data_IF_878615860400
#
_entry.id   IF_878615860400
#
_cell.length_a   1.000
_cell.length_b   1.000
_cell.length_c   1.000
_cell.angle_alpha   90.00
_cell.angle_beta   90.00
_cell.angle_gamma   90.00
#
_symmetry.space_group_name_H-M   'P 1'
#
loop_
_entity.id
_entity.type
_entity.pdbx_description
1 polymer ?
#
# COMPACT_ATOMS: atom_id res chain seq x y z
N UNK A 1 -2.63 21.53 -4.80
CA UNK A 1 -1.25 21.21 -4.91
C UNK A 1 -0.54 20.45 -6.08
N UNK A 2 0.10 21.13 -6.69
CA UNK A 2 0.28 20.73 -8.45
C UNK A 2 -1.00 21.33 -9.45
N UNK A 3 -0.33 22.41 -10.14
CA UNK A 3 -0.69 23.56 -11.11
C UNK A 3 0.44 23.32 -12.30
N UNK A 4 0.85 22.32 -12.83
CA UNK A 4 2.13 21.96 -13.42
C UNK A 4 2.13 21.20 -14.37
N UNK A 5 0.92 20.72 -15.32
CA UNK A 5 0.58 20.00 -16.17
C UNK A 5 0.03 20.27 -17.02
N UNK A 6 0.13 21.68 -17.76
CA UNK A 6 -0.57 22.31 -18.68
C UNK A 6 0.23 23.36 -19.46
N UNK A 7 1.17 22.74 -20.33
CA UNK A 7 2.15 23.25 -21.24
C UNK A 7 2.09 22.19 -22.35
N UNK A 8 1.06 22.72 -22.95
CA UNK A 8 0.81 22.27 -24.88
C UNK A 8 1.49 23.10 -25.23
N UNK A 9 2.55 22.89 -26.15
CA UNK A 9 2.77 23.29 -27.13
C UNK A 9 2.00 24.10 -28.29
N UNK A 10 2.13 25.28 -27.99
CA UNK A 10 2.01 26.53 -29.87
C UNK A 10 2.75 27.08 -29.62
N UNK A 11 3.14 27.10 -30.80
CA UNK A 11 4.08 28.22 -31.71
C UNK A 11 5.08 29.49 -31.07
N UNK A 12 6.13 29.33 -31.43
CA UNK A 12 7.00 30.57 -31.56
C UNK A 12 6.80 31.75 -30.58
N UNK A 13 6.74 32.26 -29.61
CA UNK A 13 7.91 33.91 -30.04
C UNK A 13 9.25 33.83 -29.15
N UNK A 14 10.05 34.46 -29.52
CA UNK A 14 11.28 34.56 -28.90
C UNK A 14 11.30 35.40 -27.92
N UNK A 15 12.10 35.07 -26.45
CA UNK A 15 11.91 35.83 -25.05
C UNK A 15 12.84 35.36 -24.47
N UNK A 16 14.18 35.74 -24.14
CA UNK A 16 15.27 35.65 -23.58
C UNK A 16 15.01 35.60 -22.29
N UNK A 17 13.93 35.63 -21.28
CA UNK A 17 13.81 35.38 -19.92
C UNK A 17 14.83 34.72 -19.15
N UNK A 18 15.86 35.78 -18.67
CA UNK A 18 17.35 35.41 -17.53
C UNK A 18 16.02 34.75 -16.59
N UNK A 19 16.56 33.82 -16.31
CA UNK A 19 16.19 33.34 -15.16
C UNK A 19 17.06 33.31 -14.39
N UNK A 20 16.67 34.10 -13.07
CA UNK A 20 17.26 33.97 -11.70
C UNK A 20 17.26 32.91 -10.65
N UNK A 21 18.13 31.88 -10.16
CA UNK A 21 17.47 30.62 -9.69
C UNK A 21 16.85 31.38 -8.15
N UNK A 22 15.65 30.81 -8.25
CA UNK A 22 15.29 30.67 -6.93
C UNK A 22 15.86 30.09 -5.88
N UNK A 23 16.14 31.10 -4.66
CA UNK A 23 17.11 30.61 -3.54
C UNK A 23 15.98 29.90 -3.20
N UNK A 24 16.03 28.53 -3.13
CA UNK A 24 15.22 27.89 -1.95
C UNK A 24 16.38 27.97 -0.19
N UNK A 25 15.47 28.05 0.56
CA UNK A 25 15.54 28.54 1.64
C UNK A 25 15.52 26.74 2.31
N UNK A 26 16.51 26.12 2.67
CA UNK A 26 16.03 24.95 2.82
C UNK A 26 16.06 25.09 4.69
N UNK A 27 14.78 23.99 4.81
CA UNK A 27 14.38 24.10 6.15
C UNK A 27 15.60 23.81 7.17
N UNK A 28 15.97 25.18 8.06
CA UNK A 28 16.61 24.97 9.31
C UNK A 28 16.69 23.81 9.70
N UNK A 29 18.13 22.73 9.48
CA UNK A 29 18.52 21.78 10.03
C UNK A 29 18.07 21.71 11.58
N UNK A 30 17.31 20.87 11.96
CA UNK A 30 16.60 20.74 13.42
C UNK A 30 17.86 19.89 14.05
N UNK A 31 18.84 20.14 14.69
CA UNK A 31 19.92 19.52 15.35
C UNK A 31 19.32 18.27 15.86
N UNK A 32 19.21 16.83 15.96
CA UNK A 32 19.13 15.60 16.31
C UNK A 32 20.22 15.65 17.59
N UNK A 33 20.08 16.08 18.51
CA UNK A 33 20.81 15.52 19.49
C UNK A 33 20.58 13.99 19.84
N UNK A 34 21.80 13.51 19.62
CA UNK A 34 22.64 11.65 19.79
C UNK A 34 22.45 11.54 21.11
N UNK A 35 20.97 11.75 21.79
CA UNK A 35 21.10 10.67 23.46
C UNK A 35 21.78 9.64 23.27
N UNK A 36 23.13 9.91 23.74
CA UNK A 36 24.12 8.02 24.34
C UNK A 36 23.13 7.50 25.01
N UNK A 37 22.52 6.43 24.79
CA UNK A 37 22.25 5.42 25.90
C UNK A 37 23.48 4.58 26.45
N UNK A 38 23.60 4.70 27.58
CA UNK A 38 24.45 4.04 28.03
C UNK A 38 23.89 2.39 27.97
N UNK A 39 23.91 1.50 27.51
CA UNK A 39 23.93 0.19 27.84
C UNK A 39 24.50 -0.49 28.80
N UNK A 40 24.23 0.03 30.29
CA UNK A 40 24.68 -1.13 31.46
C UNK A 40 24.31 -2.14 31.10
N UNK A 41 25.33 -2.90 31.13
CA UNK A 41 25.37 -4.80 31.20
C UNK A 41 24.74 -4.73 32.67
N UNK A 42 23.71 -5.46 32.82
CA UNK A 42 23.85 -6.15 34.20
C UNK A 42 23.52 -8.03 33.38
N UNK A 43 24.33 -8.46 34.12
CA UNK A 43 24.72 -10.24 34.49
C UNK A 43 24.02 -10.22 35.46
N UNK A 44 22.77 -10.79 35.67
CA UNK A 44 22.34 -11.77 36.40
C UNK A 44 21.52 -13.20 36.35
N UNK A 45 22.91 -13.77 36.87
CA UNK A 45 22.74 -15.08 37.18
C UNK A 45 21.97 -15.24 38.50
N UNK A 46 20.71 -15.94 37.85
CA UNK A 46 19.69 -16.76 39.05
C UNK A 46 18.75 -18.44 38.74
N UNK A 47 19.33 -18.78 39.34
CA UNK A 47 18.42 -20.10 39.41
C UNK A 47 17.17 -20.48 39.39
N UNK A 48 17.45 -21.57 38.56
CA UNK A 48 16.69 -22.94 38.89
C UNK A 48 15.34 -23.04 40.18
N UNK A 49 14.21 -23.26 39.77
CA UNK A 49 13.55 -24.33 40.50
C UNK A 49 12.26 -24.62 40.03
N UNK A 50 12.24 -26.35 39.70
CA UNK A 50 11.14 -26.45 39.15
C UNK A 50 9.98 -27.02 39.90
N UNK A 51 8.84 -25.81 39.48
CA UNK A 51 7.38 -26.65 39.89
C UNK A 51 6.56 -27.12 38.57
N UNK A 52 6.18 -28.41 38.87
CA UNK A 52 5.70 -29.59 37.84
C UNK A 52 4.30 -28.48 38.08
N UNK A 53 3.52 -27.57 37.45
CA UNK A 53 2.19 -27.23 37.52
C UNK A 53 1.74 -27.58 36.72
N UNK A 54 0.63 -29.16 36.59
CA UNK A 54 -0.22 -29.20 35.55
C UNK A 54 -1.45 -28.61 35.33
N UNK A 55 -0.75 -27.93 34.89
CA UNK A 55 -2.46 -26.56 34.52
C UNK A 55 -3.13 -26.98 33.18
N UNK A 56 -4.10 -27.67 33.78
CA UNK A 56 -5.24 -27.75 32.39
C UNK A 56 -5.21 -27.06 31.55
N UNK A 57 -4.31 -26.40 30.73
CA UNK A 57 -4.42 -25.37 29.57
C UNK A 57 -5.96 -25.79 29.18
N UNK A 58 -6.38 -25.01 29.23
CA UNK A 58 -7.95 -24.53 28.63
C UNK A 58 -7.53 -24.05 27.31
N UNK A 59 -7.77 -24.65 26.25
CA UNK A 59 -7.26 -24.91 25.31
C UNK A 59 -7.52 -23.40 24.09
N UNK A 60 -6.56 -22.63 24.58
CA UNK A 60 -6.88 -21.51 23.88
C UNK A 60 -8.24 -21.38 21.92
N UNK A 61 -8.86 -20.54 22.07
CA UNK A 61 -10.05 -21.52 20.93
C UNK A 61 -8.98 -20.96 19.25
N UNK A 62 -8.81 -21.93 19.21
CA UNK A 62 -7.88 -21.56 17.75
C UNK A 62 -8.37 -20.32 16.70
N UNK A 63 -7.76 -19.45 16.21
CA UNK A 63 -8.59 -17.93 15.92
C UNK A 63 -8.95 -18.66 14.50
N UNK A 64 -10.69 -18.51 14.59
CA UNK A 64 -11.12 -18.85 13.51
C UNK A 64 -10.90 -18.11 11.95
N UNK A 65 -10.17 -19.22 10.87
CA UNK A 65 -9.60 -18.53 9.50
C UNK A 65 -11.02 -18.29 8.76
N UNK A 66 -11.41 -16.57 8.78
CA UNK A 66 -12.59 -16.53 8.11
C UNK A 66 -12.53 -16.97 6.41
N UNK A 67 -13.10 -17.25 5.38
CA UNK A 67 -13.28 -17.60 3.95
C UNK A 67 -13.69 -16.29 3.31
N UNK A 68 -12.99 -16.20 2.61
CA UNK A 68 -13.19 -14.54 1.69
C UNK A 68 -15.03 -14.60 1.41
N UNK A 69 -15.65 -15.25 1.45
CA UNK A 69 -17.51 -15.26 1.66
C UNK A 69 -17.78 -15.56 2.76
N UNK A 70 -17.31 -15.31 3.94
CA UNK A 70 -17.72 -15.40 5.40
C UNK A 70 -18.58 -14.14 5.49
N UNK A 71 -19.92 -14.16 6.27
CA UNK A 71 -20.99 -12.94 6.71
C UNK A 71 -20.07 -12.09 7.37
N UNK A 72 -19.16 -12.42 8.90
CA UNK A 72 -18.33 -12.12 9.42
C UNK A 72 -17.40 -10.83 9.53
N UNK A 73 -16.96 -11.21 7.58
CA UNK A 73 -15.92 -10.51 7.40
C UNK A 73 -16.22 -8.50 7.23
N UNK A 74 -17.53 -9.01 7.08
CA UNK A 74 -18.16 -6.91 6.59
C UNK A 74 -18.61 -6.46 8.12
N UNK A 75 -18.53 -7.29 9.37
CA UNK A 75 -18.90 -7.00 10.18
C UNK A 75 -17.76 -5.93 11.15
N UNK A 76 -18.15 -4.62 11.79
CA UNK A 76 -17.34 -3.61 12.48
C UNK A 76 -17.46 -3.72 13.67
N UNK A 77 -16.58 -3.37 14.68
CA UNK A 77 -16.38 -3.44 16.24
C UNK A 77 -17.15 -2.35 16.35
N UNK A 78 -17.59 -2.12 17.80
CA UNK A 78 -18.25 -1.11 18.43
C UNK A 78 -17.29 0.07 18.15
N UNK A 79 -16.35 0.17 18.52
CA UNK A 79 -14.93 1.30 18.53
C UNK A 79 -14.99 1.56 17.18
N UNK A 80 -14.60 0.95 16.49
CA UNK A 80 -14.91 1.45 14.92
C UNK A 80 -15.67 1.76 13.79
N UNK A 81 -16.84 1.16 14.97
CA UNK A 81 -18.55 1.76 14.27
C UNK A 81 -18.56 3.46 14.58
N UNK A 82 -18.29 3.58 15.71
CA UNK A 82 -18.61 4.68 17.08
C UNK A 82 -17.73 6.08 15.86
N UNK A 83 -16.31 5.62 15.37
CA UNK A 83 -15.07 6.32 15.17
C UNK A 83 -15.35 6.22 13.07
N UNK A 84 -16.20 5.54 12.73
CA UNK A 84 -16.62 5.64 11.06
C UNK A 84 -17.70 6.91 11.25
N UNK A 85 -18.60 6.57 12.20
CA UNK A 85 -19.66 7.74 12.17
C UNK A 85 -19.17 9.19 12.78
N UNK A 86 -18.28 9.44 13.64
CA UNK A 86 -17.85 10.56 13.61
C UNK A 86 -16.89 11.44 12.36
N UNK A 87 -16.09 10.42 11.93
CA UNK A 87 -15.26 10.62 10.41
C UNK A 87 -16.37 11.21 9.48
N UNK A 88 -17.63 10.35 9.45
CA UNK A 88 -18.72 10.87 8.28
C UNK A 88 -19.18 12.12 8.99
N UNK A 89 -19.63 12.19 9.98
CA UNK A 89 -20.07 13.45 10.59
C UNK A 89 -18.99 14.91 10.49
N UNK A 90 -17.94 14.37 10.82
CA UNK A 90 -17.15 15.10 10.23
C UNK A 90 -16.78 15.90 8.86
N UNK A 91 -16.51 15.21 7.90
CA UNK A 91 -16.90 15.23 6.32
C UNK A 91 -17.76 15.73 6.21
N UNK A 92 -18.99 15.72 6.69
CA UNK A 92 -20.11 16.13 6.15
C UNK A 92 -20.04 17.43 6.41
N UNK A 93 -19.71 18.31 7.35
CA UNK A 93 -19.40 19.21 7.53
C UNK A 93 -17.97 20.50 6.62
N UNK A 94 -17.56 19.52 6.08
CA UNK A 94 -16.52 20.11 5.30
C UNK A 94 -16.90 20.20 3.62
N UNK A 95 -17.44 21.75 3.06
CA UNK A 95 -17.87 21.57 1.70
C UNK A 95 -17.08 21.37 0.56
N UNK A 96 -16.07 21.45 0.58
CA UNK A 96 -14.57 20.70 -0.14
C UNK A 96 -14.72 19.24 -0.28
N UNK A 97 -15.29 18.23 0.53
CA UNK A 97 -15.37 17.07 0.85
C UNK A 97 -16.73 16.18 -0.20
N UNK A 98 -16.37 15.76 -1.33
CA UNK A 98 -18.01 14.91 -1.67
C UNK A 98 -18.57 13.74 -0.78
N UNK A 99 -19.56 13.63 -0.34
CA UNK A 99 -20.37 12.77 0.27
C UNK A 99 -19.48 11.27 -0.22
N UNK A 100 -19.17 10.51 0.53
CA UNK A 100 -18.46 9.22 0.79
C UNK A 100 -19.17 7.76 0.85
N UNK A 101 -19.66 6.38 0.81
CA UNK A 101 -19.89 6.01 0.87
C UNK A 101 -19.76 5.25 2.42
N UNK A 102 -20.79 5.17 3.26
CA UNK A 102 -20.13 4.38 4.88
C UNK A 102 -19.79 3.16 4.91
N UNK A 103 -19.04 3.02 3.49
CA UNK A 103 -18.11 1.72 3.20
C UNK A 103 -16.25 2.43 3.54
N UNK A 104 -16.85 3.14 2.67
CA UNK A 104 -14.96 4.03 2.81
C UNK A 104 -14.61 4.91 4.10
N UNK A 105 -15.76 5.44 5.06
CA UNK A 105 -15.15 5.83 6.04
C UNK A 105 -15.21 4.66 7.09
N UNK A 106 -16.11 3.31 7.20
CA UNK A 106 -15.48 2.32 7.81
C UNK A 106 -13.82 2.09 7.89
N UNK A 107 -13.47 1.47 6.17
CA UNK A 107 -12.51 1.29 5.89
C UNK A 107 -11.17 2.86 6.21
N UNK A 108 -11.70 3.60 6.45
CA UNK A 108 -10.68 4.83 6.85
C UNK A 108 -11.06 4.59 8.79
N UNK A 109 -11.51 4.40 9.12
CA UNK A 109 -11.73 4.33 10.72
C UNK A 109 -10.89 3.09 11.00
N UNK A 110 -11.09 1.86 10.48
CA UNK A 110 -10.91 0.49 10.73
C UNK A 110 -9.15 1.34 10.74
N UNK A 111 -8.33 1.66 9.37
CA UNK A 111 -7.12 2.22 9.06
C UNK A 111 -6.46 2.86 9.98
N UNK A 112 -7.44 3.99 10.65
CA UNK A 112 -6.59 5.15 11.21
C UNK A 112 -6.47 4.62 12.64
N UNK A 113 -8.12 3.80 13.06
CA UNK A 113 -7.85 3.05 14.48
C UNK A 113 -6.26 2.42 14.63
N UNK A 114 -6.17 1.45 13.56
CA UNK A 114 -4.82 0.64 13.49
C UNK A 114 -3.30 1.59 13.98
N UNK A 115 -3.13 2.53 12.99
CA UNK A 115 -2.37 3.47 13.10
C UNK A 115 -2.40 4.03 14.38
N UNK A 116 -3.07 4.61 15.27
CA UNK A 116 -2.77 4.52 16.24
C UNK A 116 -2.91 3.11 17.75
N UNK A 117 -2.33 2.38 17.41
CA UNK A 117 -2.20 1.24 18.19
C UNK A 117 -3.73 0.67 18.73
N UNK A 118 -4.96 1.11 18.60
CA UNK A 118 -6.38 1.15 18.78
C UNK A 118 -6.61 1.69 20.07
N UNK A 119 -5.58 2.77 19.66
CA UNK A 119 -6.52 4.04 20.94
C UNK A 119 -7.28 5.09 20.26
N UNK A 120 -8.81 5.05 20.91
CA UNK A 120 -9.53 5.93 20.25
C UNK A 120 -8.88 7.08 20.48
N UNK A 121 -8.69 7.56 21.45
CA UNK A 121 -8.37 9.20 21.85
C UNK A 121 -7.03 9.58 20.69
N UNK A 122 -6.07 8.53 21.00
CA UNK A 122 -4.78 9.30 19.81
C UNK A 122 -5.72 9.34 18.29
N UNK A 123 -6.48 8.35 17.76
CA UNK A 123 -7.06 8.60 16.62
C UNK A 123 -8.20 9.68 16.47
N UNK A 124 -8.94 10.15 18.05
CA UNK A 124 -9.41 11.22 17.32
C UNK A 124 -8.63 12.67 17.50
N UNK A 125 -7.76 12.65 17.91
CA UNK A 125 -6.88 13.90 18.16
C UNK A 125 -6.38 13.63 16.70
N UNK A 126 -6.11 13.06 15.94
CA UNK A 126 -5.98 12.85 14.32
C UNK A 126 -7.15 13.05 13.21
N UNK A 127 -8.38 13.89 13.53
CA UNK A 127 -9.29 13.58 12.70
C UNK A 127 -8.86 14.41 11.49
N UNK A 128 -8.01 15.85 12.12
CA UNK A 128 -7.60 16.55 10.49
C UNK A 128 -7.04 16.12 9.93
N UNK A 129 -6.54 15.00 10.20
CA UNK A 129 -4.96 14.23 9.13
C UNK A 129 -6.21 13.42 8.74
N UNK A 130 -7.10 12.69 9.03
CA UNK A 130 -7.96 11.70 8.37
C UNK A 130 -9.06 12.03 7.52
N UNK A 131 -9.61 13.81 7.52
CA UNK A 131 -10.04 14.45 7.15
C UNK A 131 -8.72 14.85 5.50
N UNK A 132 -7.92 15.54 5.69
CA UNK A 132 -7.29 15.99 4.71
C UNK A 132 -6.55 14.74 4.03
N UNK A 133 -6.52 13.82 4.27
CA UNK A 133 -6.26 12.28 3.73
C UNK A 133 -7.47 11.73 2.71
N UNK A 134 -9.00 12.34 3.45
CA UNK A 134 -10.07 12.41 2.36
C UNK A 134 -9.99 13.00 1.26
N UNK A 135 -9.70 13.98 1.26
CA UNK A 135 -9.72 15.16 0.43
C UNK A 135 -8.59 14.60 -0.86
N UNK A 136 -6.91 14.16 -0.21
CA UNK A 136 -6.23 13.75 -1.07
C UNK A 136 -6.60 12.86 -2.17
N UNK A 137 -7.61 12.14 -1.37
CA UNK A 137 -7.97 10.73 -1.97
C UNK A 137 -9.00 11.14 -3.35
N UNK A 138 -9.89 12.00 -2.91
CA UNK A 138 -10.91 12.38 -3.97
C UNK A 138 -10.22 13.29 -5.14
N UNK A 139 -8.93 14.37 -4.51
CA UNK A 139 -8.03 15.09 -5.88
C UNK A 139 -7.51 14.17 -6.88
N UNK A 140 -7.22 12.56 -5.93
CA UNK A 140 -6.54 11.86 -6.86
C UNK A 140 -7.46 11.23 -7.84
N UNK A 141 -8.89 10.92 -7.07
CA UNK A 141 -9.71 10.14 -8.02
C UNK A 141 -10.04 11.76 -9.47
N UNK A 142 -10.08 12.79 -9.27
CA UNK A 142 -10.23 13.25 -9.98
C UNK A 142 -9.13 13.70 -11.07
N UNK A 143 -8.18 13.82 -10.58
CA UNK A 143 -7.16 14.05 -11.29
C UNK A 143 -6.25 12.63 -12.09
N UNK A 144 -6.89 11.76 -11.88
CA UNK A 144 -6.52 10.29 -13.00
C UNK A 144 -7.55 10.01 -13.42
N UNK A 145 -8.81 10.61 -13.24
CA UNK A 145 -10.31 9.70 -14.04
C UNK A 145 -10.88 8.89 -13.81
N UNK A 146 -10.41 8.75 -12.70
CA UNK A 146 -11.18 7.12 -11.52
C UNK A 146 -12.60 7.54 -11.74
N UNK A 147 -13.04 6.61 -12.17
CA UNK A 147 -14.82 6.38 -12.76
C UNK A 147 -15.44 5.80 -11.15
N UNK A 148 -14.60 4.78 -10.37
CA UNK A 148 -15.40 3.72 -9.46
C UNK A 148 -16.06 3.32 -10.08
N UNK A 149 -15.82 2.41 -10.62
CA UNK A 149 -16.35 0.93 -11.33
C UNK A 149 -15.89 0.11 -11.57
N UNK A 150 -16.11 -1.13 -11.76
CA UNK A 150 -15.63 -2.57 -11.84
C UNK A 150 -15.38 -2.56 -13.40
N UNK A 151 -15.79 -1.98 -14.25
CA UNK A 151 -15.70 -2.11 -15.73
C UNK A 151 -14.31 -0.76 -16.25
N UNK A 152 -14.39 -0.28 -15.61
CA UNK A 152 -12.97 1.48 -15.44
C UNK A 152 -11.61 0.38 -14.53
N UNK A 153 -12.13 -0.26 -13.75
CA UNK A 153 -10.91 -0.92 -12.70
C UNK A 153 -10.65 -1.90 -13.44
N UNK A 154 -10.88 -2.96 -14.44
CA UNK A 154 -10.90 -4.14 -15.25
C UNK A 154 -9.91 -3.42 -16.38
N UNK A 155 -10.58 -2.74 -17.08
CA UNK A 155 -9.81 -1.61 -18.11
C UNK A 155 -8.63 -1.34 -17.96
N UNK A 156 -7.84 -0.60 -16.44
CA UNK A 156 -7.15 0.42 -16.67
C UNK A 156 -5.62 -1.03 -15.65
N UNK A 157 -6.23 -2.14 -14.93
CA UNK A 157 -5.72 -3.01 -14.91
C UNK A 157 -5.03 -3.43 -15.58
N UNK A 158 -6.03 -4.07 -16.46
CA UNK A 158 -5.78 -4.89 -17.85
C UNK A 158 -4.23 -4.00 -18.64
N UNK A 159 -4.71 -2.54 -18.63
CA UNK A 159 -4.42 -1.88 -19.59
C UNK A 159 -2.15 -1.83 -19.12
N UNK A 160 -2.68 -1.35 -18.04
CA UNK A 160 -1.45 -1.69 -17.03
C UNK A 160 -0.35 -3.18 -16.40
N UNK A 161 -0.99 -3.86 -16.44
CA UNK A 161 -0.66 -5.55 -16.34
C UNK A 161 -0.17 -6.32 -17.74
N UNK A 162 -1.11 -6.04 -18.66
CA UNK A 162 -0.60 -6.66 -20.26
C UNK A 162 0.41 -5.88 -21.14
N UNK A 163 -0.11 -4.48 -20.97
CA UNK A 163 0.64 -3.78 -21.87
C UNK A 163 1.64 -2.86 -21.34
N UNK A 164 1.66 -2.46 -20.18
CA UNK A 164 2.45 -1.19 -19.79
C UNK A 164 3.49 -1.91 -18.98
N UNK A 165 3.35 -2.59 -18.17
CA UNK A 165 3.96 -3.40 -17.40
C UNK A 165 4.05 -4.94 -17.07
N UNK A 166 4.07 -5.74 -18.15
CA UNK A 166 3.59 -7.42 -17.85
C UNK A 166 4.45 -7.88 -17.52
N UNK A 167 4.31 -9.11 -16.44
CA UNK A 167 4.98 -9.62 -15.60
C UNK A 167 5.65 -8.72 -13.93
N UNK A 168 5.14 -7.33 -14.28
CA UNK A 168 5.44 -6.24 -12.78
C UNK A 168 4.59 -6.99 -11.61
N UNK A 169 3.73 -7.19 -11.93
CA UNK A 169 2.47 -8.00 -10.68
C UNK A 169 2.61 -9.41 -11.25
N UNK A 170 2.76 -9.97 -10.37
CA UNK A 170 2.78 -11.54 -11.11
C UNK A 170 1.63 -12.69 -10.06
N UNK A 171 1.09 -11.95 -9.27
CA UNK A 171 -0.06 -13.19 -8.46
C UNK A 171 -0.67 -11.63 -7.56
N UNK A 172 -1.64 -12.04 -6.80
CA UNK A 172 -2.83 -12.32 -6.55
C UNK A 172 -4.04 -12.93 -6.33
N UNK A 173 -3.96 -13.56 -4.76
CA UNK A 173 -4.35 -14.13 -3.51
C UNK A 173 -5.08 -13.84 -2.41
N UNK A 174 -5.88 -14.63 -1.74
CA UNK A 174 -6.06 -14.79 -0.63
C UNK A 174 -5.27 -15.75 0.48
N UNK A 175 -4.79 -15.54 1.56
CA UNK A 175 -3.88 -15.82 2.22
C UNK A 175 -3.96 -16.42 3.55
N UNK A 176 -4.96 -17.54 3.66
CA UNK A 176 -6.28 -18.02 4.99
C UNK A 176 -4.80 -18.15 6.03
N UNK A 177 -3.99 -18.55 5.86
CA UNK A 177 -3.32 -18.79 7.14
C UNK A 177 -2.86 -16.96 7.99
N UNK A 178 -2.73 -16.55 6.90
CA UNK A 178 -2.26 -14.85 7.65
C UNK A 178 -3.51 -14.06 7.55
N UNK A 179 -4.75 -14.40 7.31
CA UNK A 179 -6.03 -13.87 6.95
C UNK A 179 -5.75 -12.35 6.30
N UNK A 180 -4.44 -12.35 5.51
CA UNK A 180 -4.28 -11.51 4.45
C UNK A 180 -4.50 -11.78 2.94
N UNK A 181 -4.57 -10.54 2.25
CA UNK A 181 -4.67 -10.79 1.00
C UNK A 181 -2.92 -10.92 0.27
N UNK A 182 -2.50 -11.57 -0.11
CA UNK A 182 -1.10 -12.03 -0.79
C UNK A 182 -0.62 -10.79 -2.14
N UNK A 183 0.52 -10.15 -2.31
CA UNK A 183 0.58 -9.45 -3.62
C UNK A 183 2.02 -9.99 -3.57
N UNK A 184 2.68 -10.36 -5.13
CA UNK A 184 3.90 -10.75 -5.27
C UNK A 184 3.84 -10.11 -6.75
N UNK A 185 5.37 -9.13 -6.71
CA UNK A 185 5.92 -8.43 -7.73
C UNK A 185 7.20 -9.05 -8.08
N UNK A 186 7.70 -8.67 -9.56
CA UNK A 186 9.16 -8.69 -9.79
C UNK A 186 9.13 -7.36 -10.33
N UNK A 187 10.31 -6.74 -9.31
CA UNK A 187 11.24 -5.23 -10.11
C UNK A 187 11.98 -5.23 -11.09
N UNK A 188 12.16 -6.34 -11.69
CA UNK A 188 13.07 -6.61 -13.00
C UNK A 188 12.02 -6.24 -13.56
N UNK A 189 10.68 -6.85 -13.87
CA UNK A 189 9.91 -6.41 -14.83
C UNK A 189 9.25 -5.07 -14.69
N UNK A 190 9.53 -4.02 -13.24
CA UNK A 190 9.61 -2.79 -13.56
C UNK A 190 10.06 -1.62 -14.31
N UNK A 191 9.39 -1.19 -15.44
CA UNK A 191 10.16 -0.37 -16.36
C UNK A 191 9.84 0.91 -16.11
N UNK A 192 10.81 1.52 -15.57
CA UNK A 192 10.83 2.43 -14.82
C UNK A 192 10.48 3.94 -15.80
N UNK A 193 11.06 3.87 -17.14
CA UNK A 193 10.51 4.48 -18.52
C UNK A 193 8.63 4.86 -18.51
N UNK A 194 8.42 4.07 -18.03
CA UNK A 194 6.82 4.58 -17.71
C UNK A 194 6.47 6.38 -17.13
N UNK A 195 8.00 6.27 -16.51
CA UNK A 195 7.32 7.94 -15.75
C UNK A 195 8.27 8.97 -16.74
N UNK A 196 8.24 8.61 -17.93
CA UNK A 196 8.99 9.55 -18.89
C UNK A 196 7.34 10.11 -19.33
N UNK A 197 6.47 9.60 -19.79
CA UNK A 197 4.85 9.59 -19.99
C UNK A 197 4.33 9.92 -19.18
N UNK A 198 3.08 10.82 -19.36
CA UNK A 198 2.16 11.25 -18.45
C UNK A 198 1.15 10.25 -18.69
N UNK A 199 1.06 9.66 -19.87
CA UNK A 199 -0.10 9.11 -20.00
C UNK A 199 -0.23 7.78 -19.51
N UNK A 200 1.18 7.06 -19.06
CA UNK A 200 1.42 5.64 -19.09
C UNK A 200 1.81 5.96 -16.98
N UNK A 201 2.17 7.15 -17.12
CA UNK A 201 2.11 7.24 -15.68
C UNK A 201 0.47 7.87 -14.86
N UNK A 202 -0.15 7.96 -15.88
CA UNK A 202 -1.65 8.33 -14.69
C UNK A 202 -2.62 6.85 -15.13
N UNK A 203 -1.92 6.20 -16.59
CA UNK A 203 -2.53 5.17 -16.56
C UNK A 203 -2.46 3.69 -15.52
N UNK A 204 -1.11 4.23 -14.87
CA UNK A 204 -0.19 3.31 -13.78
C UNK A 204 -1.07 3.39 -12.75
N UNK A 205 -0.82 5.24 -12.16
CA UNK A 205 -1.38 5.18 -10.71
C UNK A 205 -2.98 5.31 -10.81
N UNK A 206 -4.19 5.26 -11.91
CA UNK A 206 -4.94 4.59 -12.01
C UNK A 206 -5.28 3.42 -11.66
N UNK A 207 -4.31 2.35 -12.14
CA UNK A 207 -4.38 0.66 -11.79
C UNK A 207 -3.90 0.85 -10.63
N UNK A 208 -3.21 0.88 -9.90
CA UNK A 208 -2.71 1.01 -8.42
C UNK A 208 -3.89 1.66 -7.09
N UNK A 209 -4.69 2.54 -7.85
CA UNK A 209 -5.85 2.59 -6.76
C UNK A 209 -7.13 1.45 -7.02
N UNK A 210 -7.16 0.75 -8.09
CA UNK A 210 -8.43 -0.23 -8.39
C UNK A 210 -7.09 -1.75 -7.30
N UNK A 211 -6.22 -1.46 -7.65
CA UNK A 211 -5.12 -2.76 -7.15
C UNK A 211 -5.70 -2.66 -5.37
N UNK A 212 -5.02 -1.44 -5.20
CA UNK A 212 -5.35 -1.28 -3.67
C UNK A 212 -7.13 -1.41 -3.36
N UNK A 213 -8.14 -0.94 -4.27
CA UNK A 213 -9.07 -1.38 -3.88
C UNK A 213 -9.80 -3.10 -3.68
N UNK A 214 -8.97 -3.66 -4.60
CA UNK A 214 -9.02 -5.45 -4.66
C UNK A 214 -8.01 -5.83 -3.05
N UNK A 215 -7.51 -5.17 -2.82
CA UNK A 215 -6.72 -5.79 -1.49
C UNK A 215 -7.98 -5.63 -0.26
N UNK A 216 -8.88 -4.45 -0.52
CA UNK A 216 -9.91 -4.28 0.86
C UNK A 216 -11.14 -4.58 0.46
N UNK A 217 -11.20 -5.99 0.09
CA UNK A 217 -12.93 -5.98 -0.09
C UNK A 217 -13.78 -6.17 0.73
N UNK A 218 -13.51 -6.00 2.01
CA UNK A 218 -14.43 -6.07 2.95
C UNK A 218 -13.69 -5.65 4.41
N UNK A 219 -14.10 -5.29 5.64
CA UNK A 219 -14.29 -5.05 6.45
C UNK A 219 -12.61 -5.41 7.30
N UNK A 220 -12.78 -7.12 7.33
CA UNK A 220 -11.56 -7.96 7.81
C UNK A 220 -10.49 -7.71 6.95
N UNK A 221 -10.55 -7.81 5.66
CA UNK A 221 -9.35 -7.28 4.67
C UNK A 221 -8.83 -5.93 5.14
N UNK A 222 -9.46 -4.79 5.35
CA UNK A 222 -8.72 -3.43 5.58
C UNK A 222 -8.14 -3.99 7.17
N UNK A 223 -8.57 -4.43 7.94
CA UNK A 223 -8.11 -4.82 9.10
C UNK A 223 -6.41 -5.93 9.18
N UNK A 224 -6.74 -6.74 8.33
CA UNK A 224 -5.46 -7.44 8.02
C UNK A 224 -4.45 -6.92 7.11
N UNK A 225 -4.87 -6.17 6.25
CA UNK A 225 -3.94 -5.94 4.98
C UNK A 225 -4.02 -6.62 4.15
N UNK A 226 -2.39 -6.63 3.69
CA UNK A 226 -1.63 -7.54 2.75
C UNK A 226 -0.29 -7.62 3.15
N UNK A 227 -0.07 -9.04 2.82
CA UNK A 227 1.42 -9.41 2.25
C UNK A 227 1.53 -9.26 1.09
N UNK A 228 3.44 -8.91 1.07
CA UNK A 228 3.88 -8.76 -0.19
C UNK A 228 5.17 -9.46 -0.63
N UNK A 229 5.26 -10.21 -1.79
CA UNK A 229 6.01 -10.82 -2.27
C UNK A 229 7.04 -10.06 -3.34
N UNK A 230 8.37 -9.91 -3.05
CA UNK A 230 9.05 -9.06 -3.87
C UNK A 230 9.98 -9.66 -5.03
N UNK A 231 10.07 -10.42 -5.74
CA UNK A 231 11.60 -10.58 -6.50
C UNK A 231 12.68 -9.41 -6.77
N UNK A 232 13.00 -9.98 -6.58
CA UNK A 232 14.69 -8.36 -6.86
C UNK A 232 15.68 -8.80 -7.67
N UNK A 233 15.72 -10.09 -8.18
CA UNK A 233 17.09 -11.07 -9.04
C UNK A 233 16.84 -10.14 -10.24
N UNK A 234 18.05 -9.59 -10.09
CA UNK A 234 18.02 -8.82 -11.90
C UNK A 234 17.70 -7.63 -11.94
N UNK A 235 17.22 -6.96 -10.99
CA UNK A 235 17.12 -5.21 -10.62
C UNK A 235 18.09 -5.06 -10.15
N UNK A 236 19.01 -4.57 -11.15
CA UNK A 236 20.63 -3.75 -11.01
C UNK A 236 20.50 -2.45 -11.73
N UNK A 237 21.39 -1.34 -10.87
CA UNK A 237 22.06 -0.01 -11.24
C UNK A 237 21.97 -0.18 -12.67
N UNK A 238 22.86 -0.84 -13.18
CA UNK A 238 22.91 -0.52 -14.68
C UNK A 238 21.48 -0.71 -15.50
N UNK A 239 20.47 -1.98 -14.91
CA UNK A 239 19.18 -1.79 -16.07
C UNK A 239 18.48 -0.76 -15.33
N UNK A 240 18.81 0.34 -14.67
CA UNK A 240 18.09 1.28 -14.65
C UNK A 240 18.50 2.83 -14.20
N UNK A 241 19.18 2.90 -15.50
CA UNK A 241 19.57 4.45 -15.47
C UNK A 241 19.20 5.41 -15.55
N UNK A 242 17.45 5.25 -15.65
CA UNK A 242 16.98 6.61 -15.50
C UNK A 242 15.78 6.19 -14.24
N UNK A 243 16.35 6.11 -12.84
CA UNK A 243 15.93 5.90 -11.41
C UNK A 243 15.67 7.29 -11.75
N UNK A 244 14.26 7.67 -11.64
CA UNK A 244 13.29 8.87 -11.18
C UNK A 244 13.22 8.95 -10.07
N UNK A 245 13.55 9.65 -9.53
CA UNK A 245 13.15 9.84 -7.64
C UNK A 245 11.90 10.46 -7.86
N UNK A 246 12.35 11.76 -8.80
CA UNK A 246 10.95 12.85 -8.58
C UNK A 246 9.74 11.76 -8.79
N UNK A 247 9.82 10.72 -9.85
CA UNK A 247 8.53 10.30 -9.63
C UNK A 247 8.40 9.18 -8.86
N UNK A 248 9.23 8.76 -8.66
CA UNK A 248 8.64 8.12 -7.28
C UNK A 248 8.56 8.66 -6.01
N UNK A 249 8.81 9.81 -5.86
CA UNK A 249 8.39 10.84 -5.17
C UNK A 249 6.87 11.76 -5.16
N UNK A 250 6.38 11.47 -6.16
CA UNK A 250 5.04 12.27 -6.92
C UNK A 250 4.38 10.86 -6.82
N UNK A 251 4.43 9.45 -6.72
CA UNK A 251 4.02 7.61 -6.53
C UNK A 251 3.73 7.90 -5.14
N UNK A 252 4.73 8.11 -4.35
CA UNK A 252 4.91 7.55 -2.85
C UNK A 252 3.24 8.36 -2.24
N UNK A 253 2.67 9.47 -2.38
CA UNK A 253 1.45 9.80 -1.52
C UNK A 253 0.56 8.58 -2.22
N UNK A 254 0.51 8.53 -3.26
CA UNK A 254 -0.70 7.28 -3.16
C UNK A 254 -0.55 6.31 -2.10
N UNK A 255 0.46 5.69 -1.96
CA UNK A 255 0.66 4.43 -0.64
C UNK A 255 0.34 5.21 0.54
N UNK A 256 0.88 6.21 1.11
CA UNK A 256 0.21 6.89 2.32
C UNK A 256 -0.61 7.48 2.77
N UNK A 257 -1.75 7.70 1.24
CA UNK A 257 -3.06 8.09 1.47
C UNK A 257 -4.14 6.99 1.31
N UNK A 258 -3.67 5.82 0.97
CA UNK A 258 -4.86 5.20 0.65
C UNK A 258 -5.60 3.89 2.00
N UNK A 259 -6.07 3.88 2.61
CA UNK A 259 -6.73 3.12 3.82
C UNK A 259 -6.42 1.79 3.50
N UNK A 260 -4.94 1.41 3.83
CA UNK A 260 -4.65 0.12 3.02
C UNK A 260 -3.00 -0.47 4.26
N UNK A 261 -3.77 -1.59 5.12
CA UNK A 261 -2.56 -2.01 5.87
C UNK A 261 -1.95 -2.80 5.35
N UNK A 262 -0.22 -2.67 5.65
CA UNK A 262 0.46 -3.94 5.44
C UNK A 262 1.49 -4.57 6.25
N UNK A 263 0.98 -5.68 6.57
CA UNK A 263 1.18 -7.07 7.18
C UNK A 263 3.35 -7.06 7.36
N UNK A 264 3.64 -7.59 6.18
CA UNK A 264 4.86 -7.35 5.85
C UNK A 264 5.43 -7.69 4.61
N UNK A 265 6.26 -6.96 3.87
CA UNK A 265 7.44 -6.80 2.59
C UNK A 265 8.29 -7.73 2.27
N UNK A 266 8.19 -8.49 1.96
CA UNK A 266 9.87 -9.97 2.07
C UNK A 266 9.80 -9.87 0.77
N UNK A 267 11.63 -9.66 0.41
CA UNK A 267 12.38 -9.08 -0.40
C UNK A 267 13.29 -10.20 -0.55
N UNK A 268 12.80 -11.30 -1.84
CA UNK A 268 13.88 -12.22 -2.30
C UNK A 268 14.93 -11.90 -3.38
N UNK A 269 15.93 -12.69 -3.06
CA UNK A 269 16.96 -12.07 -3.98
C UNK A 269 17.41 -10.74 -4.32
N UNK A 270 17.86 -10.45 -3.04
CA UNK A 270 17.85 -8.89 -3.00
C UNK A 270 19.27 -8.60 -3.50
N UNK A 271 19.72 -7.72 -4.25
CA UNK A 271 20.97 -6.92 -4.28
C UNK A 271 21.49 -5.56 -3.21
N UNK A 272 22.39 -5.16 -3.80
CA UNK A 272 22.70 -3.93 -2.83
C UNK A 272 22.14 -2.71 -3.14
N UNK A 273 21.96 -2.82 -4.56
CA UNK A 273 20.88 -1.16 -5.36
C UNK A 273 19.56 -1.67 -4.79
N UNK A 274 18.73 -2.60 -4.46
CA UNK A 274 17.06 -2.62 -3.98
C UNK A 274 17.43 -2.32 -2.75
N UNK A 275 18.95 -2.68 -1.34
CA UNK A 275 19.06 -2.53 -0.18
C UNK A 275 18.83 -0.59 -0.04
N UNK A 276 19.19 -0.32 -0.85
CA UNK A 276 19.62 1.31 -1.21
C UNK A 276 18.14 2.18 -1.44
N UNK A 277 17.63 1.50 -2.53
CA UNK A 277 15.81 1.73 -2.78
C UNK A 277 15.00 1.37 -1.30
N UNK A 278 15.62 0.40 -1.03
CA UNK A 278 14.13 0.73 0.33
C UNK A 278 14.63 1.40 1.31
N UNK A 279 15.50 1.75 1.73
CA UNK A 279 16.38 2.99 2.97
C UNK A 279 16.11 4.05 2.40
N UNK A 280 15.82 4.43 0.95
CA UNK A 280 15.63 5.48 0.39
C UNK A 280 13.99 5.79 0.79
N UNK A 281 13.01 4.37 0.08
CA UNK A 281 11.34 4.13 0.79
C UNK A 281 10.99 4.65 1.94
N UNK A 282 11.69 3.85 3.23
CA UNK A 282 12.00 4.16 4.41
C UNK A 282 11.52 5.70 5.04
N UNK A 283 12.27 6.71 4.19
CA UNK A 283 12.12 8.09 4.50
C UNK A 283 10.63 8.56 3.88
N UNK A 284 10.31 8.22 2.45
CA UNK A 284 9.00 9.19 1.93
C UNK A 284 7.21 8.03 2.45
N UNK A 285 7.80 7.00 2.64
CA UNK A 285 6.57 6.28 2.78
C UNK A 285 6.36 6.25 4.20
N UNK A 286 4.90 6.29 4.70
CA UNK A 286 4.65 5.77 6.10
C UNK A 286 5.07 4.47 7.18
N UNK A 287 5.86 4.97 8.40
CA UNK A 287 6.42 4.03 9.12
C UNK A 287 5.37 2.72 9.20
N UNK A 288 4.45 2.79 9.02
CA UNK A 288 3.94 1.50 8.98
C UNK A 288 3.54 0.30 7.55
N UNK A 289 3.55 0.96 6.46
CA UNK A 289 3.85 0.40 5.57
C UNK A 289 6.18 -0.29 5.46
N UNK A 290 6.74 -0.05 5.79
CA UNK A 290 7.86 0.22 5.69
C UNK A 290 8.79 -0.77 7.29
N UNK A 291 7.96 -0.33 8.15
CA UNK A 291 8.68 -1.25 9.59
C UNK A 291 9.08 -2.87 9.26
N UNK A 292 8.26 -3.11 8.53
CA UNK A 292 8.16 -4.89 8.21
C UNK A 292 9.23 -5.64 6.94
N UNK A 293 10.26 -4.63 6.63
CA UNK A 293 10.85 -4.74 5.27
C UNK A 293 11.71 -6.06 5.65
N UNK A 294 11.34 -7.34 5.09
CA UNK A 294 12.53 -8.35 5.48
C UNK A 294 13.10 -8.78 4.12
N UNK A 295 14.24 -9.09 4.00
CA UNK A 295 15.62 -9.09 3.23
C UNK A 295 15.35 -10.60 2.98
N UNK A 296 15.55 -11.35 2.50
CA UNK A 296 15.56 -12.99 2.99
C UNK A 296 16.56 -13.39 1.64
N UNK A 297 17.61 -13.84 2.17
CA UNK A 297 18.48 -14.42 1.00
C UNK A 297 18.38 -15.81 0.92
N UNK A 298 18.10 -16.07 -0.12
CA UNK A 298 17.35 -17.62 -0.53
C UNK A 298 16.07 -18.25 -1.27
N UNK A 299 16.25 -19.57 -1.66
CA UNK A 299 15.03 -20.19 -2.05
C UNK A 299 13.69 -19.84 -1.87
N UNK A 300 13.04 -20.26 -2.36
CA UNK A 300 11.27 -20.26 -1.56
C UNK A 300 11.15 -21.90 -1.27
N UNK A 301 11.70 -22.19 -0.55
CA UNK A 301 11.54 -23.48 0.00
C UNK A 301 12.84 -24.38 -1.22
N UNK A 302 12.11 -25.55 -1.07
CA UNK A 302 12.69 -26.57 -1.93
C UNK A 302 13.04 -26.42 -3.26
N UNK A 303 14.42 -26.40 -3.98
CA UNK A 303 13.95 -26.36 -5.75
C UNK A 303 13.73 -24.87 -6.09
N UNK A 304 12.73 -23.97 -5.58
CA UNK A 304 12.26 -22.78 -6.42
C UNK A 304 13.47 -21.29 -6.04
N UNK A 305 14.04 -21.01 -7.07
CA UNK A 305 15.26 -20.28 -7.00
C UNK A 305 14.40 -18.45 -7.42
N UNK A 306 13.20 -18.68 -7.49
CA UNK A 306 12.69 -17.56 -8.35
C UNK A 306 11.65 -17.20 -8.29
N UNK A 307 10.56 -16.41 -7.65
CA UNK A 307 9.12 -16.09 -7.74
C UNK A 307 8.16 -16.50 -9.28
N UNK A 308 9.31 -15.98 -10.15
CA UNK A 308 8.85 -16.06 -11.58
C UNK A 308 8.52 -17.62 -11.97
N UNK A 309 9.13 -18.58 -11.59
CA UNK A 309 9.14 -20.25 -11.60
C UNK A 309 7.73 -20.84 -10.98
N UNK A 310 7.14 -19.90 -10.01
CA UNK A 310 5.95 -20.23 -9.51
C UNK A 310 4.92 -19.45 -10.18
N UNK A 311 5.06 -18.09 -10.54
CA UNK A 311 3.88 -17.62 -10.58
C UNK A 311 3.68 -16.89 -12.57
N UNK A 312 4.80 -17.42 -13.07
CA UNK A 312 4.33 -16.82 -14.34
C UNK A 312 4.15 -18.05 -14.99
N UNK A 313 3.53 -19.25 -14.52
CA UNK A 313 3.42 -20.60 -15.40
C UNK A 313 1.69 -20.13 -15.56
N UNK A 314 1.70 -21.24 -17.09
CA UNK A 314 2.09 -21.84 -18.24
C UNK A 314 3.30 -20.83 -18.63
N UNK A 315 2.12 -19.62 -19.10
CA UNK A 315 3.23 -18.53 -20.48
C UNK A 315 2.64 -17.09 -19.23
N UNK A 316 3.35 -15.85 -19.31
CA UNK A 316 3.39 -14.75 -19.13
C UNK A 316 2.16 -14.14 -19.41
N UNK A 317 1.19 -14.25 -20.86
CA UNK A 317 0.21 -13.72 -20.90
C UNK A 317 -0.94 -14.45 -20.17
N UNK A 318 -1.24 -15.86 -19.68
CA UNK A 318 -1.82 -16.49 -19.36
C UNK A 318 -1.60 -16.41 -17.43
N UNK A 319 -0.68 -15.81 -16.98
CA UNK A 319 -0.25 -15.57 -15.93
C UNK A 319 -1.26 -14.27 -15.75
N UNK A 320 -1.05 -13.49 -16.39
CA UNK A 320 -1.42 -12.04 -16.55
C UNK A 320 -3.03 -11.39 -16.45
N UNK A 321 -3.56 -12.50 -17.64
CA UNK A 321 -4.94 -12.86 -17.90
C UNK A 321 -5.38 -13.15 -16.70
N UNK A 322 -4.90 -14.22 -16.11
CA UNK A 322 -5.21 -14.93 -14.54
C UNK A 322 -5.20 -13.86 -13.40
N UNK A 323 -4.12 -13.31 -13.24
CA UNK A 323 -3.99 -12.03 -12.51
C UNK A 323 -5.63 -11.04 -12.41
N UNK A 324 -5.67 -10.38 -14.04
CA UNK A 324 -6.52 -9.79 -13.99
C UNK A 324 -7.85 -10.36 -13.63
N UNK A 325 -8.31 -11.29 -13.88
CA UNK A 325 -9.51 -12.11 -13.35
C UNK A 325 -9.50 -12.14 -11.71
N UNK A 326 -8.67 -12.56 -11.01
CA UNK A 326 -8.59 -12.33 -9.80
C UNK A 326 -8.81 -11.01 -9.26
N UNK A 327 -7.70 -9.86 -10.09
CA UNK A 327 -8.49 -8.65 -9.35
C UNK A 327 -9.60 -8.12 -9.32
N UNK A 328 -10.01 -8.32 -10.53
CA UNK A 328 -11.61 -8.40 -11.10
C UNK A 328 -12.62 -8.64 -9.99
N UNK A 329 -12.88 -10.59 -9.65
CA UNK A 329 -13.46 -11.29 -8.99
C UNK A 329 -13.41 -9.88 -7.32
N UNK A 330 -12.31 -9.52 -6.97
CA UNK A 330 -12.20 -8.60 -5.54
C UNK A 330 -12.62 -8.04 -5.67
N UNK A 331 -12.54 -7.35 -6.69
CA UNK A 331 -12.82 -5.30 -6.83
C UNK A 331 -14.39 -5.57 -7.16
N UNK A 332 -15.12 -6.66 -7.66
CA UNK A 332 -16.71 -6.75 -7.73
C UNK A 332 -17.49 -6.97 -6.78
N UNK A 333 -16.25 -7.84 -5.73
CA UNK A 333 -16.96 -8.12 -4.22
C UNK A 333 -16.67 -7.11 -3.83
N UNK A 334 -15.88 -5.79 -4.07
CA UNK A 334 -15.41 -4.79 -3.22
C UNK A 334 -16.58 -3.72 -3.66
N UNK A 335 -17.03 -3.89 -4.47
CA UNK A 335 -18.21 -2.45 -4.93
C UNK A 335 -19.44 -3.43 -4.86
N UNK A 336 -19.79 -4.58 -4.55
CA UNK A 336 -21.24 -4.85 -4.11
C UNK A 336 -21.18 -5.10 -2.09
N UNK A 337 -20.31 -4.93 -1.46
CA UNK A 337 -19.91 -5.00 -0.36
C UNK A 337 -19.92 -2.94 0.19
N UNK A 338 -19.93 -2.25 -0.93
CA UNK A 338 -19.96 -1.01 -0.90
C UNK A 338 -21.60 -0.66 -0.89
N UNK A 339 -22.04 -1.10 -1.92
CA UNK A 339 -23.33 -1.21 -2.33
C UNK A 339 -24.29 -1.51 -1.09
N UNK A 340 -24.05 -2.45 -0.79
CA UNK A 340 -24.94 -3.27 0.68
C UNK A 340 -24.29 -2.19 2.07
N UNK A 341 -23.15 -1.94 2.44
CA UNK A 341 -22.87 -1.49 3.64
C UNK A 341 -23.64 -0.62 4.37
N UNK A 342 -23.97 -0.38 5.59
CA UNK A 342 -24.74 0.63 5.98
C UNK A 342 -24.14 1.15 7.47
N UNK A 343 -23.90 1.87 7.86
CA UNK A 343 -23.15 2.82 9.45
C UNK A 343 -23.78 3.06 10.36
#
# INVERSE_FOLDING_TARGET
MLSFLNNNHDDSSNNEARMEPLRMEGPAAREEEADARDNDEQDDEDSSSGSDDDSSTEGIPMPRVLGPLDEGRMALGATERLWAREIKAAAAKCPELEPLSDFWYAQVAIVSFHEHHQNLVAARSDLPAVLERLHALQDMRQEYFIRDTVSHGVEVMSRTVCDLLPGWFMAFSYHAEKGAYLRVVSLTEFNMSIFTQNEKVRTWLAAIWYINHAHVPDMEAARQGFVQYVECKGYEWRNQSMFHIKAFSEAAPLFALYPLLCQQTVHYNTGMFVKLLASMAKRLLPKHLTKDFLFESGSIGEGVTRLEELFAMPTQEVANQRLVARLKDALERRYQNEANFRL
#
